data_IF_881193955954
#
_entry.id   IF_881193955954
#
_cell.length_a   1.000
_cell.length_b   1.000
_cell.length_c   1.000
_cell.angle_alpha   90.00
_cell.angle_beta   90.00
_cell.angle_gamma   90.00
#
_symmetry.space_group_name_H-M   'P 1'
#
loop_
_entity.id
_entity.type
_entity.pdbx_description
1 polymer ?
#
# COMPACT_ATOMS: atom_id res chain seq x y z
N UNK A 1 -13.76 -9.42 24.47
CA UNK A 1 -13.44 -10.04 22.91
C UNK A 1 -12.34 -9.30 22.80
N UNK A 2 -11.16 -9.41 22.95
CA UNK A 2 -10.65 -8.70 22.56
C UNK A 2 -9.72 -8.71 21.18
N UNK A 3 -9.91 -7.98 20.11
CA UNK A 3 -9.30 -8.27 18.75
C UNK A 3 -7.96 -8.33 19.16
N UNK A 4 -7.25 -9.08 18.75
CA UNK A 4 -5.63 -8.82 18.63
C UNK A 4 -5.37 -9.03 17.32
N UNK A 5 -4.95 -7.93 16.80
CA UNK A 5 -4.55 -7.66 15.55
C UNK A 5 -3.87 -8.86 15.14
N UNK A 6 -3.87 -10.18 14.50
CA UNK A 6 -2.91 -10.99 14.46
C UNK A 6 -2.77 -10.66 13.00
N UNK A 7 -1.92 -10.32 12.60
CA UNK A 7 -1.09 -10.43 10.75
C UNK A 7 -1.06 -9.51 9.83
N UNK A 8 -0.45 -7.80 10.55
CA UNK A 8 -0.02 -6.94 9.98
C UNK A 8 1.49 -7.10 9.37
N UNK A 9 1.41 -8.62 9.44
CA UNK A 9 2.67 -8.86 8.72
C UNK A 9 3.12 -8.90 7.44
N UNK A 10 3.35 -8.30 6.16
CA UNK A 10 4.56 -7.91 5.51
C UNK A 10 4.48 -7.41 4.33
N UNK A 11 3.34 -7.00 3.92
CA UNK A 11 3.25 -5.75 2.89
C UNK A 11 2.42 -4.70 3.44
N UNK A 12 3.38 -3.32 2.80
CA UNK A 12 3.19 -2.03 3.30
C UNK A 12 2.00 -1.37 2.34
N UNK A 13 0.51 -1.58 2.14
CA UNK A 13 -0.68 -0.97 1.77
C UNK A 13 0.08 0.25 1.28
N UNK A 14 0.00 0.92 -0.17
CA UNK A 14 0.48 2.80 -0.17
C UNK A 14 -0.61 3.03 -0.81
N UNK A 15 -1.38 4.01 -0.62
CA UNK A 15 -2.51 4.42 -0.94
C UNK A 15 -2.38 5.65 -1.96
N UNK A 16 -2.26 5.73 -3.05
CA UNK A 16 -2.00 6.48 -4.01
C UNK A 16 -3.62 7.43 -4.37
N UNK A 17 -3.67 9.16 -3.96
CA UNK A 17 -4.43 9.67 -4.01
C UNK A 17 -4.69 10.65 -5.95
N UNK A 18 -3.70 9.91 -6.42
CA UNK A 18 -3.47 10.67 -7.70
C UNK A 18 -2.84 9.20 -8.65
N UNK A 19 -3.47 9.61 -10.21
CA UNK A 19 -2.81 8.92 -11.45
C UNK A 19 -1.35 8.50 -11.55
N UNK A 20 -0.39 10.03 -11.26
CA UNK A 20 0.87 9.90 -11.36
C UNK A 20 1.63 9.05 -10.22
N UNK A 21 0.63 9.29 -9.07
CA UNK A 21 1.37 9.07 -7.77
C UNK A 21 1.22 7.34 -7.89
N UNK A 22 0.07 6.69 -8.46
CA UNK A 22 -0.26 5.32 -8.90
C UNK A 22 0.61 4.56 -9.63
N UNK A 23 1.36 5.39 -10.95
CA UNK A 23 2.48 5.10 -11.49
C UNK A 23 3.57 4.90 -10.63
N UNK A 24 3.98 5.78 -9.83
CA UNK A 24 5.33 5.84 -9.09
C UNK A 24 4.93 4.50 -7.95
N UNK A 25 4.01 4.43 -7.31
CA UNK A 25 4.12 3.27 -6.19
C UNK A 25 4.06 1.73 -7.04
N UNK A 26 3.84 1.70 -7.87
CA UNK A 26 3.56 0.48 -9.37
C UNK A 26 5.09 0.32 -9.53
N UNK A 27 5.83 1.54 -9.86
CA UNK A 27 7.89 1.72 -9.90
C UNK A 27 8.13 0.81 -8.32
N UNK A 28 7.94 1.46 -7.70
CA UNK A 28 8.12 1.29 -6.23
C UNK A 28 8.37 0.09 -5.89
N UNK A 29 6.52 -0.49 -5.76
CA UNK A 29 6.61 -2.08 -5.58
C UNK A 29 7.80 -3.13 -6.50
N UNK A 30 7.59 -2.61 -7.55
CA UNK A 30 8.32 -3.56 -8.64
C UNK A 30 10.29 -3.05 -8.17
N UNK A 31 10.44 -2.03 -7.65
CA UNK A 31 11.91 -2.17 -6.91
C UNK A 31 12.31 -2.85 -6.12
N UNK A 32 11.24 -2.71 -5.17
CA UNK A 32 10.87 -3.17 -3.53
C UNK A 32 11.31 -4.62 -3.21
N UNK A 33 10.79 -5.05 -5.09
CA UNK A 33 10.64 -6.92 -5.30
C UNK A 33 12.01 -6.86 -5.40
N UNK A 34 12.36 -6.20 -6.11
CA UNK A 34 13.77 -6.38 -7.00
C UNK A 34 14.82 -6.42 -6.31
N UNK A 35 14.71 -5.41 -5.38
CA UNK A 35 15.70 -5.55 -3.65
C UNK A 35 15.38 -6.38 -2.84
N UNK A 36 14.72 -7.57 -2.96
CA UNK A 36 14.17 -8.68 -1.58
C UNK A 36 13.56 -7.46 -0.78
N UNK A 37 12.94 -6.37 -0.89
CA UNK A 37 12.63 -5.71 0.47
C UNK A 37 11.12 -5.87 0.64
N UNK A 38 10.73 -5.63 1.72
CA UNK A 38 9.47 -5.62 2.33
C UNK A 38 8.41 -5.67 0.63
N UNK A 39 7.46 -6.11 0.61
CA UNK A 39 6.49 -6.29 -0.31
C UNK A 39 5.77 -5.36 0.12
N UNK A 40 4.97 -3.95 -1.28
CA UNK A 40 4.18 -2.91 -1.24
C UNK A 40 3.31 -3.10 -2.47
N UNK A 41 1.99 -2.87 -1.51
CA UNK A 41 0.54 -3.28 -2.43
C UNK A 41 0.32 -1.69 -3.07
N UNK A 42 -0.30 -1.55 -3.73
CA UNK A 42 -0.05 -0.22 -4.78
C UNK A 42 -1.81 0.03 -4.76
N UNK A 43 -2.76 0.70 -3.77
CA UNK A 43 -3.81 0.69 -4.16
C UNK A 43 -4.28 2.27 -4.47
N UNK A 44 -5.42 2.08 -5.68
CA UNK A 44 -5.97 3.65 -6.07
C UNK A 44 -7.19 3.92 -5.88
N UNK A 45 -7.23 5.19 -5.11
CA UNK A 45 -8.44 5.72 -5.11
C UNK A 45 -8.75 7.37 -5.32
N UNK A 46 -9.49 7.91 -5.58
CA UNK A 46 -9.41 9.52 -5.74
C UNK A 46 -9.66 10.36 -4.68
N UNK A 47 -9.63 10.02 -3.60
CA UNK A 47 -9.67 10.71 -2.61
C UNK A 47 -9.13 10.06 -1.35
N UNK A 48 -8.74 11.13 -0.78
CA UNK A 48 -7.78 11.16 0.63
C UNK A 48 -8.82 9.90 1.87
N UNK A 49 -9.94 10.36 1.59
CA UNK A 49 -10.87 9.82 2.83
C UNK A 49 -11.19 8.28 2.53
N UNK A 50 -10.93 8.00 1.30
CA UNK A 50 -10.95 6.20 0.74
C UNK A 50 -9.71 5.62 1.10
N UNK A 51 -8.62 6.63 0.92
CA UNK A 51 -7.59 5.72 1.23
C UNK A 51 -7.38 5.73 2.93
N UNK A 52 -7.87 6.80 3.47
CA UNK A 52 -7.93 6.61 5.50
C UNK A 52 -9.36 5.64 6.08
N UNK A 53 -10.47 5.09 5.00
CA UNK A 53 -10.99 4.59 5.51
C UNK A 53 -11.09 2.93 5.03
N UNK A 54 -9.78 2.66 4.03
CA UNK A 54 -9.45 1.00 3.93
C UNK A 54 -8.06 1.24 4.52
N UNK A 55 -7.53 1.51 5.60
CA UNK A 55 -6.55 1.26 6.62
C UNK A 55 -6.99 0.73 7.58
#
# INVERSE_FOLDING_TARGET
MGLCLAGRRRSVQWCAVSQPEATKCFQWQRNMRKVRGPPVSCIKRDSPIQCIQAI
#
